data_IF_861321876496
#
_entry.id   IF_861321876496
#
_cell.length_a   1.000
_cell.length_b   1.000
_cell.length_c   1.000
_cell.angle_alpha   90.00
_cell.angle_beta   90.00
_cell.angle_gamma   90.00
#
_symmetry.space_group_name_H-M   'P 1'
#
loop_
_entity.id
_entity.type
_entity.pdbx_description
1 polymer ?
#
# COMPACT_ATOMS: atom_id res chain seq x y z
N UNK A 1 -14.21 -43.54 21.27
CA UNK A 1 -14.88 -41.64 21.88
C UNK A 1 -13.55 -40.96 21.51
N UNK A 2 -13.13 -40.79 20.37
CA UNK A 2 -11.48 -40.73 20.09
C UNK A 2 -11.68 -39.04 19.61
N UNK A 3 -12.21 -37.90 19.83
CA UNK A 3 -11.95 -36.85 19.48
C UNK A 3 -10.78 -35.77 18.89
N UNK A 4 -10.93 -36.33 18.02
CA UNK A 4 -9.78 -35.54 17.14
C UNK A 4 -9.81 -34.22 17.12
N UNK A 5 -8.35 -33.69 17.57
CA UNK A 5 -8.62 -32.09 17.79
C UNK A 5 -8.58 -31.66 16.83
N UNK A 6 -9.41 -30.91 15.97
CA UNK A 6 -9.24 -30.40 14.76
C UNK A 6 -8.36 -29.41 15.06
N UNK A 7 -7.01 -29.30 14.14
CA UNK A 7 -5.94 -28.13 14.34
C UNK A 7 -6.78 -27.39 13.06
N UNK A 8 -7.46 -26.51 13.47
CA UNK A 8 -7.08 -24.80 12.57
C UNK A 8 -6.28 -24.57 12.22
N UNK A 9 -6.05 -24.93 10.67
CA UNK A 9 -4.80 -24.33 10.14
C UNK A 9 -4.99 -22.57 9.60
N UNK A 10 -4.71 -21.81 11.29
CA UNK A 10 -4.88 -20.76 11.18
C UNK A 10 -4.14 -20.00 9.89
N UNK A 11 -4.49 -20.03 8.86
CA UNK A 11 -3.94 -19.53 7.67
C UNK A 11 -4.04 -17.46 7.91
N UNK A 12 -3.27 -17.81 8.33
CA UNK A 12 -2.96 -15.55 8.34
C UNK A 12 -3.49 -14.66 7.19
N UNK A 13 -4.36 -14.28 7.23
CA UNK A 13 -4.82 -13.43 6.37
C UNK A 13 -4.12 -12.43 5.91
N UNK A 14 -3.36 -13.01 4.49
CA UNK A 14 -2.35 -11.86 4.19
C UNK A 14 -3.42 -10.59 2.89
N UNK A 15 -2.95 -9.78 3.15
CA UNK A 15 -3.75 -8.43 2.80
C UNK A 15 -3.00 -8.92 0.81
N UNK A 16 -4.57 -8.84 -0.21
CA UNK A 16 -4.49 -8.54 -1.51
C UNK A 16 -3.45 -8.12 -2.23
N UNK A 17 -3.13 -8.78 -3.24
CA UNK A 17 -2.29 -8.40 -4.51
C UNK A 17 -0.52 -7.65 -3.76
N UNK A 18 -0.44 -8.59 -2.85
CA UNK A 18 0.69 -8.31 -1.92
C UNK A 18 1.41 -9.75 -1.97
N UNK A 19 3.14 -10.10 -2.96
CA UNK A 19 3.90 -11.07 -2.57
C UNK A 19 4.39 -11.48 -1.14
N UNK A 20 3.62 -12.69 -0.72
CA UNK A 20 5.05 -13.09 0.22
C UNK A 20 6.32 -13.24 0.30
N UNK A 21 6.91 -12.90 0.90
CA UNK A 21 8.19 -13.55 1.56
C UNK A 21 8.76 -14.91 1.70
N UNK A 22 9.38 -15.80 0.55
CA UNK A 22 9.58 -16.96 0.48
C UNK A 22 10.41 -16.95 1.98
N UNK A 23 10.32 -18.53 2.87
CA UNK A 23 11.25 -18.50 3.98
C UNK A 23 12.49 -18.74 3.92
N UNK A 24 13.02 -19.09 2.21
CA UNK A 24 14.25 -18.87 2.27
C UNK A 24 15.28 -18.07 2.09
N UNK A 25 13.94 -16.77 1.66
CA UNK A 25 14.69 -15.52 1.29
C UNK A 25 14.75 -14.37 2.31
N UNK A 26 14.30 -14.84 3.39
CA UNK A 26 14.16 -13.92 5.24
C UNK A 26 15.11 -13.60 5.58
N UNK A 27 15.39 -12.34 5.79
CA UNK A 27 16.73 -11.97 6.60
C UNK A 27 16.73 -11.96 7.93
N UNK A 28 17.28 -11.99 8.79
CA UNK A 28 17.63 -11.23 10.11
C UNK A 28 17.52 -9.67 10.14
N UNK A 29 16.67 -8.84 11.34
CA UNK A 29 16.75 -7.50 10.79
C UNK A 29 18.27 -7.15 11.40
N UNK A 30 18.78 -5.89 10.31
CA UNK A 30 19.89 -5.85 10.51
C UNK A 30 20.26 -4.69 11.75
N UNK A 31 19.15 -4.10 12.23
CA UNK A 31 19.08 -3.03 13.37
C UNK A 31 19.26 -3.47 14.45
N UNK A 32 19.63 -2.58 15.65
CA UNK A 32 19.37 -3.53 17.34
C UNK A 32 17.85 -3.16 17.20
N UNK A 33 17.41 -4.51 18.11
CA UNK A 33 15.92 -4.72 18.50
C UNK A 33 16.17 -5.02 19.96
N UNK A 34 16.38 -3.84 20.66
CA UNK A 34 16.38 -3.83 21.89
C UNK A 34 15.15 -4.31 22.84
N UNK A 35 13.77 -4.29 21.84
CA UNK A 35 12.48 -4.56 22.45
C UNK A 35 12.48 -5.85 23.06
N UNK A 36 11.67 -6.14 23.63
CA UNK A 36 10.57 -7.73 23.98
C UNK A 36 9.88 -8.05 22.76
N UNK A 37 9.31 -9.05 22.78
CA UNK A 37 8.39 -9.50 21.79
C UNK A 37 7.53 -8.95 22.30
N UNK A 38 6.83 -8.67 23.14
CA UNK A 38 5.53 -8.06 23.58
C UNK A 38 5.91 -6.12 23.54
N UNK A 39 6.79 -5.58 23.61
CA UNK A 39 7.08 -4.78 23.70
C UNK A 39 7.18 -4.15 22.10
N UNK A 40 7.38 -5.13 20.88
CA UNK A 40 7.57 -5.22 19.43
C UNK A 40 6.19 -4.91 18.94
N UNK A 41 5.15 -5.68 19.56
CA UNK A 41 3.78 -5.69 19.45
C UNK A 41 2.79 -4.39 19.79
N UNK A 42 3.27 -4.04 21.37
CA UNK A 42 2.74 -2.65 21.11
C UNK A 42 2.66 -1.68 21.06
N UNK A 43 4.30 -1.58 20.66
CA UNK A 43 4.79 -0.65 19.46
C UNK A 43 3.90 -0.03 18.27
N UNK A 44 3.37 -1.49 17.83
CA UNK A 44 2.51 -1.10 16.43
C UNK A 44 1.82 -0.31 17.21
N UNK A 45 0.71 -0.64 17.86
CA UNK A 45 -0.54 -0.07 18.69
C UNK A 45 -0.22 1.22 18.79
N UNK A 46 0.90 1.42 19.48
CA UNK A 46 1.21 2.74 19.92
C UNK A 46 1.60 3.67 18.87
N UNK A 47 2.39 3.35 17.43
CA UNK A 47 2.63 4.07 16.74
C UNK A 47 1.21 4.04 15.56
N UNK A 48 0.37 3.38 15.49
CA UNK A 48 -1.03 3.66 14.88
C UNK A 48 -1.98 4.50 15.48
N UNK A 49 -2.44 4.44 16.76
CA UNK A 49 -3.04 5.12 17.80
C UNK A 49 -2.35 6.62 17.72
N UNK A 50 -1.00 7.03 18.06
CA UNK A 50 -0.70 7.98 17.92
C UNK A 50 -0.37 8.99 16.33
N UNK A 51 -0.57 7.82 15.17
CA UNK A 51 -0.78 8.25 14.05
C UNK A 51 -2.84 8.95 13.98
N UNK A 52 -3.32 8.99 14.76
CA UNK A 52 -5.20 8.83 14.48
C UNK A 52 -5.55 7.95 14.07
N UNK A 53 -5.16 6.19 13.88
CA UNK A 53 -5.84 5.46 13.26
C UNK A 53 -6.85 4.72 14.47
N UNK A 54 -7.42 3.60 14.09
CA UNK A 54 -8.16 3.25 15.20
C UNK A 54 -9.03 1.67 14.62
N UNK A 55 -9.29 1.09 15.85
CA UNK A 55 -10.24 -0.22 15.29
C UNK A 55 -8.83 -1.00 15.00
N UNK A 56 -7.45 -0.79 15.70
CA UNK A 56 -6.06 -2.08 15.61
C UNK A 56 -6.43 -3.23 15.82
N UNK A 57 -6.10 -3.87 15.05
CA UNK A 57 -6.10 -5.58 15.15
C UNK A 57 -4.79 -6.24 14.25
N UNK A 58 -3.94 -7.33 15.29
CA UNK A 58 -2.97 -7.03 14.83
C UNK A 58 -3.23 -8.94 14.20
N UNK A 59 -3.24 -9.34 13.15
CA UNK A 59 -3.09 -10.87 13.06
C UNK A 59 -1.37 -11.35 12.83
N UNK A 60 -1.38 -12.57 13.23
CA UNK A 60 -0.43 -13.76 13.32
C UNK A 60 -0.96 -15.01 13.15
N UNK A 61 -0.15 -16.27 12.69
CA UNK A 61 -0.57 -17.21 12.62
C UNK A 61 -0.39 -17.91 14.07
N UNK A 62 -0.02 -17.47 15.07
CA UNK A 62 0.30 -17.87 16.77
C UNK A 62 -1.37 -17.26 17.06
N UNK A 63 -1.58 -18.02 18.07
CA UNK A 63 -3.09 -17.75 18.95
C UNK A 63 -2.95 -15.69 19.61
N UNK A 64 -3.60 -15.51 19.72
CA UNK A 64 -3.59 -14.15 20.84
C UNK A 64 -3.98 -14.23 22.40
N UNK A 65 -3.66 -13.36 23.39
CA UNK A 65 -3.94 -13.60 24.42
C UNK A 65 -5.39 -12.95 24.76
N UNK A 66 -6.45 -13.68 25.11
CA UNK A 66 -7.95 -13.16 25.62
C UNK A 66 -7.53 -11.82 25.99
N UNK A 67 -7.10 -11.69 26.80
CA UNK A 67 -7.17 -10.25 27.38
C UNK A 67 -6.67 -8.77 26.61
N UNK A 68 -5.52 -9.45 25.70
CA UNK A 68 -4.82 -9.06 24.64
C UNK A 68 -4.60 -9.07 23.63
N UNK A 69 -5.37 -9.08 22.63
CA UNK A 69 -5.97 -9.44 21.51
C UNK A 69 -4.96 -8.69 20.58
N UNK A 70 -3.76 -7.91 20.65
CA UNK A 70 -2.89 -7.95 19.63
C UNK A 70 -1.91 -8.30 20.32
N UNK A 71 -1.29 -9.15 20.95
CA UNK A 71 -0.22 -9.09 21.53
C UNK A 71 -0.10 -11.43 20.99
N UNK A 72 0.54 -11.68 20.29
CA UNK A 72 0.62 -12.88 19.83
C UNK A 72 1.35 -13.91 21.39
N UNK A 73 0.77 -14.99 21.58
CA UNK A 73 1.74 -16.30 22.27
C UNK A 73 3.43 -16.05 21.54
N UNK A 74 4.10 -15.99 22.54
CA UNK A 74 5.41 -16.57 22.21
C UNK A 74 5.84 -18.02 21.60
N UNK A 75 5.99 -18.53 20.63
CA UNK A 75 6.48 -19.30 19.95
C UNK A 75 8.02 -19.26 19.68
N UNK A 76 7.81 -20.76 19.99
CA UNK A 76 9.69 -20.59 20.13
C UNK A 76 9.68 -21.22 18.58
N UNK A 77 9.40 -21.25 17.34
CA UNK A 77 9.48 -21.12 16.24
C UNK A 77 8.07 -21.53 15.29
N UNK A 78 7.66 -20.57 15.06
CA UNK A 78 6.28 -20.09 14.46
C UNK A 78 6.40 -20.63 13.16
N UNK A 79 5.20 -21.72 12.60
CA UNK A 79 5.48 -21.76 10.86
C UNK A 79 5.29 -20.66 9.90
N UNK A 80 4.98 -20.04 10.57
CA UNK A 80 4.30 -18.45 9.83
C UNK A 80 5.05 -17.13 10.60
N UNK A 81 6.26 -16.47 10.20
CA UNK A 81 6.67 -15.33 11.06
C UNK A 81 5.86 -13.83 10.11
N UNK A 82 4.94 -14.07 9.32
CA UNK A 82 4.26 -12.71 8.89
C UNK A 82 3.86 -12.00 10.34
N UNK A 83 3.14 -10.72 9.88
CA UNK A 83 2.57 -9.95 10.68
C UNK A 83 1.98 -9.14 9.88
N UNK A 84 0.64 -9.08 10.01
CA UNK A 84 -0.22 -7.93 9.84
C UNK A 84 -0.98 -7.14 10.78
N UNK A 85 -1.13 -5.89 10.65
CA UNK A 85 -1.58 -5.02 11.24
C UNK A 85 -2.98 -4.44 10.59
N UNK A 86 -4.06 -4.70 10.53
CA UNK A 86 -5.27 -3.94 10.35
C UNK A 86 -5.41 -2.36 11.37
N UNK A 87 -6.14 -1.83 10.68
CA UNK A 87 -6.50 -0.48 11.16
C UNK A 87 -7.76 -0.02 10.31
N UNK A 88 -8.70 1.22 10.94
CA UNK A 88 -9.26 2.11 10.45
C UNK A 88 -8.41 3.83 10.60
N UNK A 89 -8.88 4.14 9.32
CA UNK A 89 -8.60 5.54 9.16
C UNK A 89 -10.28 6.48 9.10
N UNK A 90 -10.11 7.19 10.56
CA UNK A 90 -11.19 7.98 10.89
C UNK A 90 -11.57 8.96 9.84
N UNK A 91 -10.32 9.03 9.07
CA UNK A 91 -10.72 10.59 7.88
C UNK A 91 -10.60 9.78 6.64
N UNK A 92 -10.67 8.89 6.40
CA UNK A 92 -10.99 7.74 5.08
C UNK A 92 -12.34 8.19 4.79
N UNK A 93 -12.91 7.95 3.66
CA UNK A 93 -14.10 8.08 2.98
C UNK A 93 -14.60 6.38 2.97
N UNK A 94 -13.70 5.72 2.97
CA UNK A 94 -13.85 4.19 2.83
C UNK A 94 -14.59 3.80 4.22
N UNK A 95 -15.44 2.37 4.46
CA UNK A 95 -15.44 1.86 5.74
C UNK A 95 -14.74 0.75 5.55
N UNK A 96 -13.50 0.09 5.00
CA UNK A 96 -12.73 -0.81 4.80
C UNK A 96 -11.52 -0.60 5.35
N UNK A 97 -11.09 -1.32 6.21
CA UNK A 97 -9.76 -1.46 7.34
C UNK A 97 -8.81 -1.55 6.32
N UNK A 98 -7.97 -0.14 6.23
CA UNK A 98 -6.37 -0.78 5.99
C UNK A 98 -5.87 -1.71 6.57
N UNK A 99 -4.46 -2.26 6.05
CA UNK A 99 -3.89 -3.38 6.25
C UNK A 99 -2.12 -2.78 6.21
N UNK A 100 -0.94 -2.69 7.17
CA UNK A 100 0.01 -2.83 7.34
C UNK A 100 0.61 -4.11 7.04
N UNK A 101 1.70 -5.04 6.21
CA UNK A 101 2.28 -6.06 6.60
C UNK A 101 3.19 -6.19 6.36
N UNK A 102 4.14 -7.18 6.91
CA UNK A 102 5.62 -7.39 6.89
C UNK A 102 5.95 -8.85 7.34
N UNK A 103 6.32 -9.79 6.49
CA UNK A 103 6.62 -11.27 6.33
C UNK A 103 8.76 -10.99 5.71
N UNK A 104 9.36 -10.18 5.58
CA UNK A 104 10.73 -10.21 5.20
C UNK A 104 11.84 -10.49 6.36
N UNK A 105 10.99 -10.42 7.84
CA UNK A 105 12.29 -11.07 8.97
C UNK A 105 11.81 -12.28 9.13
N UNK A 106 13.25 -12.80 9.79
CA UNK A 106 13.52 -13.99 10.55
C UNK A 106 12.43 -14.62 11.64
N UNK A 107 11.42 -13.33 12.51
CA UNK A 107 10.56 -13.29 13.32
C UNK A 107 9.41 -12.31 13.43
N UNK A 108 8.47 -13.27 14.11
CA UNK A 108 7.65 -11.95 14.04
C UNK A 108 7.76 -10.67 14.85
N UNK A 109 8.95 -10.64 16.21
CA UNK A 109 9.26 -9.53 16.58
C UNK A 109 9.40 -8.69 15.35
N UNK A 110 10.49 -9.23 14.96
CA UNK A 110 11.23 -8.15 14.06
C UNK A 110 10.51 -7.75 12.91
N UNK A 111 9.39 -8.21 12.27
CA UNK A 111 8.70 -7.70 11.60
C UNK A 111 7.87 -7.03 12.35
N UNK A 112 7.09 -7.30 13.48
CA UNK A 112 6.38 -5.97 14.21
C UNK A 112 7.19 -4.92 14.09
N UNK A 113 8.39 -5.16 14.64
CA UNK A 113 9.47 -3.71 14.82
C UNK A 113 9.11 -2.78 13.14
N UNK A 114 9.68 -3.42 12.45
CA UNK A 114 9.45 -2.57 10.87
C UNK A 114 8.08 -2.11 10.73
N UNK A 115 7.06 -2.47 11.35
CA UNK A 115 6.01 -2.45 10.85
C UNK A 115 5.37 -0.82 11.93
N UNK A 116 6.15 -0.93 12.96
CA UNK A 116 6.06 0.63 13.87
C UNK A 116 6.80 1.25 13.67
N UNK A 117 8.81 0.94 12.77
CA UNK A 117 9.09 2.18 12.97
C UNK A 117 8.97 2.69 11.39
N UNK A 118 7.89 2.26 10.55
CA UNK A 118 7.20 2.44 9.28
C UNK A 118 6.49 3.07 9.67
N UNK A 119 5.25 3.22 10.11
CA UNK A 119 4.53 4.03 10.87
C UNK A 119 4.75 5.04 11.72
N UNK A 120 6.36 4.98 13.03
CA UNK A 120 6.54 6.04 13.10
C UNK A 120 6.68 7.19 11.67
N UNK A 121 7.63 5.93 10.85
CA UNK A 121 7.85 7.29 9.70
C UNK A 121 7.15 8.18 9.27
N UNK A 122 5.79 7.58 8.83
CA UNK A 122 4.98 8.18 7.88
C UNK A 122 4.37 9.02 9.14
N UNK A 123 4.09 9.05 10.73
CA UNK A 123 3.77 10.05 10.99
C UNK A 123 4.71 11.23 11.23
N UNK A 124 5.94 10.78 11.51
CA UNK A 124 7.11 11.94 11.46
C UNK A 124 6.59 12.90 10.02
N UNK A 125 6.99 12.29 8.99
CA UNK A 125 6.61 12.93 7.97
C UNK A 125 5.43 14.18 7.54
N UNK A 126 4.03 13.52 8.00
CA UNK A 126 3.11 14.21 8.30
C UNK A 126 3.33 15.72 8.89
N UNK A 127 3.47 15.16 10.21
CA UNK A 127 3.80 15.97 11.65
C UNK A 127 5.09 17.03 10.81
N UNK A 128 6.07 16.92 10.66
CA UNK A 128 6.89 17.72 9.79
C UNK A 128 6.40 18.70 8.55
N UNK A 129 5.28 18.29 8.05
CA UNK A 129 4.74 18.82 6.50
C UNK A 129 5.99 18.54 5.60
N UNK A 130 6.28 17.45 5.43
CA UNK A 130 7.32 16.75 4.79
C UNK A 130 6.67 15.71 3.68
N UNK A 131 6.63 16.53 2.49
CA UNK A 131 5.69 16.01 1.03
C UNK A 131 6.23 15.56 0.32
N UNK A 132 6.30 14.21 -0.16
CA UNK A 132 6.68 13.35 -1.08
C UNK A 132 6.04 13.14 -2.81
N UNK A 133 6.65 13.61 -4.06
CA UNK A 133 5.71 14.07 -5.05
C UNK A 133 5.03 12.85 -5.23
N UNK A 134 5.08 11.62 -4.63
CA UNK A 134 3.75 10.53 -4.30
C UNK A 134 3.13 10.62 -2.94
N UNK A 135 2.01 10.40 -2.74
CA UNK A 135 1.22 10.28 -1.77
C UNK A 135 2.24 8.77 -1.03
N UNK A 136 2.78 8.85 0.14
CA UNK A 136 3.03 7.79 0.89
C UNK A 136 1.89 6.96 1.60
N UNK A 137 1.23 7.48 2.01
CA UNK A 137 -0.32 7.12 2.16
C UNK A 137 -1.06 5.89 1.00
N UNK A 138 -1.33 6.10 -0.14
CA UNK A 138 -1.12 5.73 -1.41
C UNK A 138 -0.04 4.70 -1.46
N UNK A 139 0.72 4.28 -1.41
CA UNK A 139 1.97 3.84 -0.99
C UNK A 139 1.37 2.61 -0.25
N UNK A 140 1.53 2.89 0.92
CA UNK A 140 1.07 2.59 1.76
C UNK A 140 -0.61 1.26 2.29
N UNK A 141 -1.41 1.72 1.60
CA UNK A 141 -2.94 0.92 1.81
C UNK A 141 -3.03 -0.39 1.21
N UNK A 142 -2.60 -0.92 1.62
CA UNK A 142 -2.85 -2.53 1.43
C UNK A 142 -4.45 -2.74 1.86
N UNK A 143 -5.34 -3.10 0.46
CA UNK A 143 -6.32 -3.50 0.50
C UNK A 143 -6.88 -4.81 1.76
N UNK A 144 -7.89 -4.65 2.08
CA UNK A 144 -8.21 -5.61 2.86
C UNK A 144 -8.34 -6.97 1.89
N UNK A 145 -8.27 -8.11 2.70
CA UNK A 145 -8.36 -9.42 2.22
C UNK A 145 -9.47 -9.77 1.52
N UNK A 146 -10.81 -8.97 1.87
CA UNK A 146 -12.14 -9.64 0.77
C UNK A 146 -12.62 -9.44 -0.36
N UNK A 147 -11.75 -10.23 -1.20
CA UNK A 147 -12.84 -10.68 -2.64
C UNK A 147 -12.94 -9.29 -3.73
N UNK A 148 -11.83 -8.59 -3.39
CA UNK A 148 -12.01 -7.67 -5.02
C UNK A 148 -10.74 -8.06 -5.74
N UNK A 149 -10.40 -8.76 -6.42
CA UNK A 149 -9.16 -8.87 -7.37
C UNK A 149 -8.97 -7.49 -7.76
N UNK A 150 -7.67 -6.60 -7.12
CA UNK A 150 -7.09 -5.46 -7.92
C UNK A 150 -6.36 -6.27 -8.82
N UNK A 151 -6.69 -5.95 -9.87
CA UNK A 151 -5.78 -6.03 -11.37
C UNK A 151 -4.72 -5.67 -11.19
N UNK A 152 -3.52 -6.38 -10.80
CA UNK A 152 -2.19 -5.26 -11.04
C UNK A 152 -1.81 -4.53 -12.50
N UNK A 153 -1.98 -3.91 -12.20
CA UNK A 153 -1.89 -2.47 -13.10
C UNK A 153 -0.99 -3.32 -14.49
N UNK A 154 -1.04 -3.31 -15.64
CA UNK A 154 -0.76 -3.57 -16.73
C UNK A 154 0.55 -3.60 -16.75
N UNK A 155 1.81 -4.39 -17.08
CA UNK A 155 2.86 -3.85 -17.19
C UNK A 155 3.02 -2.48 -17.58
N UNK A 156 3.79 -1.53 -17.47
CA UNK A 156 4.23 0.11 -17.82
C UNK A 156 4.36 -0.07 -19.57
N UNK A 157 3.56 0.19 -20.42
CA UNK A 157 3.64 0.45 -21.82
C UNK A 157 4.92 1.29 -21.87
N UNK A 158 6.35 0.95 -22.95
CA UNK A 158 7.56 1.76 -23.35
C UNK A 158 7.73 3.23 -23.25
N UNK A 159 6.56 3.75 -23.45
CA UNK A 159 6.28 4.74 -23.64
C UNK A 159 6.34 6.50 -22.41
N UNK A 160 6.81 5.99 -21.60
CA UNK A 160 6.68 6.96 -20.30
C UNK A 160 5.92 8.12 -20.01
N UNK A 161 4.48 7.17 -20.33
CA UNK A 161 3.09 7.93 -19.69
C UNK A 161 2.45 7.18 -19.02
N UNK A 162 2.31 7.90 -17.42
CA UNK A 162 1.90 7.12 -16.70
C UNK A 162 0.30 6.68 -17.16
N UNK A 163 -0.12 7.55 -17.91
CA UNK A 163 -1.86 7.01 -18.28
C UNK A 163 -1.69 6.74 -19.86
N UNK A 164 -2.62 6.17 -21.19
CA UNK A 164 -2.35 5.94 -22.20
C UNK A 164 -2.82 7.12 -23.08
N UNK A 165 -2.14 6.90 -24.00
CA UNK A 165 -1.89 8.33 -24.75
C UNK A 165 -3.32 8.83 -25.44
N UNK A 166 -4.95 7.85 -25.40
CA UNK A 166 -5.50 8.08 -25.78
C UNK A 166 -6.91 8.28 -24.41
N UNK A 167 -6.39 7.87 -23.48
CA UNK A 167 -6.67 8.00 -22.01
C UNK A 167 -6.78 9.91 -21.74
N UNK A 168 -5.47 10.21 -21.63
CA UNK A 168 -4.69 11.80 -21.62
C UNK A 168 -5.68 12.36 -22.43
N UNK A 169 -5.98 11.91 -23.74
CA UNK A 169 -6.75 13.05 -24.96
C UNK A 169 -8.78 12.51 -24.60
N UNK A 170 -8.79 11.38 -23.86
CA UNK A 170 -10.28 11.20 -23.68
C UNK A 170 -10.83 11.10 -25.22
N UNK A 171 -9.98 9.78 -26.18
CA UNK A 171 -10.45 9.67 -27.88
C UNK A 171 -10.10 8.22 -27.34
N UNK A 172 -11.30 7.64 -28.30
CA UNK A 172 -10.74 5.84 -28.76
C UNK A 172 -9.35 5.88 -28.95
N UNK A 173 -9.15 4.78 -28.65
CA UNK A 173 -7.43 4.58 -29.45
C UNK A 173 -7.39 4.17 -30.51
N UNK A 174 -8.02 4.54 -31.32
CA UNK A 174 -8.11 3.99 -33.13
C UNK A 174 -8.80 5.29 -33.19
N UNK A 175 -8.70 6.40 -32.98
CA UNK A 175 -9.35 7.74 -33.18
C UNK A 175 -8.51 8.29 -34.16
N UNK A 176 -9.13 8.44 -35.03
CA UNK A 176 -8.38 9.45 -36.55
C UNK A 176 -7.58 10.78 -36.02
N UNK A 177 -6.58 11.07 -36.26
CA UNK A 177 -5.64 11.87 -36.62
C UNK A 177 -6.08 13.20 -36.01
N UNK A 178 -7.15 13.63 -37.16
CA UNK A 178 -7.98 14.66 -37.17
C UNK A 178 -8.71 15.12 -36.04
N UNK A 179 -9.36 13.90 -35.31
CA UNK A 179 -9.94 13.67 -34.24
C UNK A 179 -9.30 13.86 -32.90
N UNK A 180 -8.04 13.58 -32.62
CA UNK A 180 -6.73 13.58 -32.02
C UNK A 180 -6.16 15.36 -31.87
N UNK A 181 -5.81 15.70 -33.18
CA UNK A 181 -5.27 17.06 -32.84
C UNK A 181 -6.78 17.95 -32.69
N UNK A 182 -7.54 17.94 -33.13
CA UNK A 182 -8.91 18.67 -32.37
C UNK A 182 -8.92 18.83 -30.81
N UNK A 183 -9.01 17.92 -30.50
CA UNK A 183 -9.22 17.56 -28.71
C UNK A 183 -7.68 17.66 -27.84
N UNK A 184 -6.39 17.39 -28.63
CA UNK A 184 -5.62 18.00 -27.80
C UNK A 184 -5.32 19.50 -28.19
N UNK A 185 -5.87 20.22 -28.96
CA UNK A 185 -5.91 21.89 -29.22
C UNK A 185 -7.18 22.35 -28.16
N UNK A 186 -7.99 21.67 -28.06
CA UNK A 186 -9.14 21.73 -26.91
C UNK A 186 -8.74 21.92 -25.84
N UNK A 187 -7.91 20.75 -25.04
CA UNK A 187 -7.78 20.89 -24.14
C UNK A 187 -6.34 21.30 -23.87
N UNK A 188 -5.35 21.76 -24.60
CA UNK A 188 -4.34 22.72 -24.86
C UNK A 188 -4.65 23.74 -24.37
N UNK A 189 -5.75 25.05 -24.95
CA UNK A 189 -5.92 25.71 -24.69
C UNK A 189 -6.95 25.99 -23.11
N UNK A 190 -7.37 25.35 -22.64
CA UNK A 190 -7.69 25.37 -21.35
C UNK A 190 -6.38 25.42 -20.42
N UNK A 191 -5.37 24.82 -20.09
CA UNK A 191 -4.08 24.66 -19.87
C UNK A 191 -3.03 25.16 -20.33
N UNK A 192 -3.13 25.96 -21.39
CA UNK A 192 -2.11 27.28 -21.55
C UNK A 192 -1.30 27.47 -20.59
N UNK A 193 0.16 27.58 -20.56
CA UNK A 193 0.94 28.44 -19.63
C UNK A 193 0.78 29.93 -19.78
N UNK A 194 -0.13 30.74 -21.22
CA UNK A 194 -0.20 31.81 -21.30
C UNK A 194 -1.56 32.37 -21.07
N UNK A 195 -2.58 31.32 -20.29
CA UNK A 195 -3.88 31.06 -20.51
C UNK A 195 -4.37 31.82 -18.66
N UNK A 196 -5.93 32.07 -19.01
CA UNK A 196 -6.13 32.49 -17.30
C UNK A 196 -5.91 31.69 -16.54
N UNK A 197 -5.89 30.29 -16.39
CA UNK A 197 -5.92 29.10 -15.88
C UNK A 197 -4.11 28.34 -15.95
N UNK A 198 -3.27 28.72 -15.76
CA UNK A 198 -1.99 27.84 -16.67
C UNK A 198 -1.86 26.81 -15.97
N UNK A 199 -1.65 25.41 -16.15
CA UNK A 199 -1.29 24.25 -16.02
C UNK A 199 -0.30 23.88 -16.80
N UNK A 200 1.00 23.92 -16.55
CA UNK A 200 2.10 23.62 -17.27
C UNK A 200 2.68 22.38 -17.67
N UNK A 201 2.01 21.61 -16.18
CA UNK A 201 2.34 19.84 -16.37
C UNK A 201 1.48 19.26 -17.26
N UNK A 202 -0.09 19.76 -17.11
CA UNK A 202 -1.06 18.95 -17.89
C UNK A 202 -0.71 19.94 -19.57
N UNK A 203 -0.09 20.62 -19.99
CA UNK A 203 -0.37 21.05 -21.11
C UNK A 203 0.99 20.12 -21.79
N UNK A 204 2.13 19.82 -20.94
CA UNK A 204 2.96 19.25 -21.68
C UNK A 204 2.49 17.60 -21.65
N UNK A 205 1.80 16.99 -20.69
CA UNK A 205 0.88 15.88 -20.77
C UNK A 205 0.04 15.56 -22.32
N UNK A 206 -0.88 16.44 -22.58
CA UNK A 206 -1.83 16.88 -23.27
C UNK A 206 -0.84 16.91 -24.76
N UNK A 207 0.34 17.76 -25.24
CA UNK A 207 1.52 17.19 -26.29
C UNK A 207 1.45 16.06 -26.40
N UNK A 208 2.88 15.20 -25.05
CA UNK A 208 2.60 14.29 -25.43
C UNK A 208 2.24 13.05 -25.79
N UNK A 209 0.64 13.14 -25.40
CA UNK A 209 -0.35 12.16 -25.88
C UNK A 209 -0.95 12.48 -27.38
N UNK A 210 -0.73 13.77 -27.69
CA UNK A 210 -0.68 14.24 -28.63
C UNK A 210 0.47 13.28 -30.23
N UNK A 211 1.34 13.43 -29.71
CA UNK A 211 2.72 12.91 -30.64
C UNK A 211 2.45 11.65 -30.49
N UNK A 212 1.87 11.14 -29.31
CA UNK A 212 2.17 9.13 -29.78
C UNK A 212 1.04 8.90 -30.42
N UNK A 213 -0.42 9.87 -30.42
CA UNK A 213 -1.03 9.24 -31.16
C UNK A 213 -1.14 9.55 -33.22
N UNK A 214 -0.29 10.41 -33.21
CA UNK A 214 -0.23 11.08 -34.73
C UNK A 214 0.92 10.50 -35.38
N UNK A 215 1.92 10.65 -34.47
CA UNK A 215 3.65 9.85 -34.65
C UNK A 215 4.06 8.81 -34.38
N UNK A 216 2.81 7.40 -34.12
CA UNK A 216 3.25 6.40 -34.01
C UNK A 216 3.08 5.27 -35.34
#
# INVERSE_FOLDING_TARGET
MSSAQQTTDSQLNWPAGYDRTPANDRESYPGDISLTHREAFESVVDELERWGKTDVEIETAETHYVNDPNIPHKSADPDDVGVVAYYRDPEAHSREQSAIACDQWSSQRENARAIALWVRRIRLADRCGVETARDINEVAQLPPAVGEAIAAPPAQSDDGLEEEPHEVLDVAPDAPDDVVKTVARRKSANVHPDGDDPDVEEYKRVQKAKDAMVDG
#
